data_IF_952916504445
#
_entry.id   IF_952916504445
#
_cell.length_a   1.000
_cell.length_b   1.000
_cell.length_c   1.000
_cell.angle_alpha   90.00
_cell.angle_beta   90.00
_cell.angle_gamma   90.00
#
_symmetry.space_group_name_H-M   'P 1'
#
loop_
_entity.id
_entity.type
_entity.pdbx_description
1 polymer ?
#
# COMPACT_ATOMS: atom_id res chain seq x y z
N UNK A 1 29.68 -52.23 -7.81
CA UNK A 1 29.03 -52.44 -6.48
C UNK A 1 29.41 -51.44 -5.71
N UNK A 2 29.10 -50.54 -4.86
CA UNK A 2 28.11 -49.39 -4.84
C UNK A 2 28.89 -48.75 -3.60
N UNK A 3 29.01 -47.24 -4.04
CA UNK A 3 29.44 -46.33 -3.17
C UNK A 3 28.10 -45.62 -2.59
N UNK A 4 28.33 -45.80 -0.69
CA UNK A 4 27.06 -45.45 -0.27
C UNK A 4 27.93 -43.96 0.46
N UNK A 5 26.58 -42.86 -0.50
CA UNK A 5 27.06 -41.85 0.37
C UNK A 5 26.02 -41.10 0.82
N UNK A 6 26.28 -41.17 2.61
CA UNK A 6 25.04 -41.01 3.29
C UNK A 6 25.68 -40.08 4.46
N UNK A 7 25.88 -38.40 4.65
CA UNK A 7 25.28 -37.85 6.19
C UNK A 7 26.44 -37.72 7.02
N UNK A 8 27.17 -36.73 7.11
CA UNK A 8 27.64 -35.85 7.97
C UNK A 8 27.33 -34.64 7.80
N UNK A 9 25.90 -34.35 8.20
CA UNK A 9 25.63 -33.45 9.38
C UNK A 9 26.42 -32.85 10.16
N UNK A 10 26.84 -31.86 9.28
CA UNK A 10 27.51 -30.80 9.96
C UNK A 10 26.70 -29.74 10.14
N UNK A 11 26.12 -29.63 11.40
CA UNK A 11 25.30 -28.49 11.92
C UNK A 11 25.78 -27.28 12.05
N UNK A 12 26.21 -26.93 10.88
CA UNK A 12 26.50 -25.43 11.27
C UNK A 12 25.76 -24.23 10.33
N UNK A 13 24.54 -24.65 9.08
CA UNK A 13 23.39 -23.95 8.27
C UNK A 13 22.63 -23.97 9.08
N UNK A 14 22.54 -23.78 10.39
CA UNK A 14 21.49 -23.79 11.19
C UNK A 14 20.96 -22.00 11.64
N UNK A 15 21.67 -21.60 11.03
CA UNK A 15 21.52 -19.66 11.24
C UNK A 15 21.23 -18.55 10.45
N UNK A 16 20.81 -18.92 9.11
CA UNK A 16 20.58 -17.97 8.36
C UNK A 16 19.07 -18.12 7.94
N UNK A 17 18.40 -18.26 8.70
CA UNK A 17 16.65 -17.85 8.60
C UNK A 17 16.70 -16.54 8.95
N UNK A 18 17.31 -15.75 7.90
CA UNK A 18 17.13 -14.59 7.61
C UNK A 18 15.32 -13.86 8.50
N UNK A 19 15.29 -13.82 9.44
CA UNK A 19 13.70 -13.04 10.11
C UNK A 19 13.63 -11.82 8.98
N UNK A 20 13.19 -11.67 8.02
CA UNK A 20 12.45 -10.86 7.06
C UNK A 20 11.14 -10.21 7.80
N UNK A 21 11.48 -9.50 8.47
CA UNK A 21 10.25 -8.31 9.33
C UNK A 21 10.06 -7.37 7.85
N UNK A 22 9.08 -7.96 6.89
CA UNK A 22 8.11 -7.36 5.64
C UNK A 22 7.24 -6.14 6.99
N UNK A 23 7.98 -5.32 7.03
CA UNK A 23 6.77 -3.81 7.39
C UNK A 23 5.94 -3.56 6.09
N UNK A 24 4.60 -4.41 6.43
CA UNK A 24 3.52 -3.80 5.98
C UNK A 24 2.91 -2.88 6.74
N UNK A 25 2.96 -1.55 6.18
CA UNK A 25 2.76 -0.12 6.86
C UNK A 25 1.47 -0.56 6.30
N UNK A 26 0.45 -0.19 7.28
CA UNK A 26 -1.16 -0.22 6.88
C UNK A 26 -1.63 1.26 6.32
N UNK A 27 -2.32 1.02 5.02
CA UNK A 27 -3.19 2.53 4.77
C UNK A 27 -2.99 3.16 6.08
N UNK A 28 -2.84 4.18 6.17
CA UNK A 28 -3.57 5.42 7.64
C UNK A 28 -2.26 5.48 8.70
N UNK A 29 -0.82 4.46 8.38
CA UNK A 29 -0.20 4.95 9.25
C UNK A 29 0.86 6.13 9.19
N UNK A 30 1.42 6.43 9.82
CA UNK A 30 2.34 7.77 9.92
C UNK A 30 3.60 7.20 10.55
N UNK A 31 4.62 8.08 9.85
CA UNK A 31 5.92 7.53 10.28
C UNK A 31 6.17 8.66 11.61
N UNK A 32 6.42 8.48 12.95
CA UNK A 32 6.45 8.73 14.03
C UNK A 32 7.56 10.29 13.87
N UNK A 33 8.33 10.12 12.47
CA UNK A 33 9.39 11.05 12.30
C UNK A 33 8.77 12.47 11.56
N UNK A 34 7.18 12.35 11.20
CA UNK A 34 6.84 13.38 10.65
C UNK A 34 5.56 13.90 11.57
N UNK A 35 5.34 13.23 12.80
CA UNK A 35 4.54 13.85 13.82
C UNK A 35 4.67 15.52 14.20
N UNK A 36 4.02 16.34 14.04
CA UNK A 36 4.20 17.86 14.12
C UNK A 36 4.80 18.51 13.11
N UNK A 37 5.43 18.11 12.21
CA UNK A 37 5.99 18.64 10.85
C UNK A 37 4.63 19.31 9.67
N UNK A 38 5.01 20.64 9.62
CA UNK A 38 3.94 21.05 8.63
C UNK A 38 4.03 20.26 7.54
N UNK A 39 3.02 20.11 6.62
CA UNK A 39 2.70 19.58 5.13
C UNK A 39 2.60 20.37 4.01
N UNK A 40 2.94 20.23 3.19
CA UNK A 40 2.20 21.45 2.11
C UNK A 40 0.99 20.41 1.71
N UNK A 41 0.35 21.47 1.39
CA UNK A 41 -1.05 21.32 1.23
C UNK A 41 -1.80 22.08 -0.25
N UNK A 42 -2.19 21.13 -1.24
CA UNK A 42 -2.52 22.22 -2.15
C UNK A 42 -3.94 22.20 -2.24
N UNK A 43 -4.79 22.86 -2.79
CA UNK A 43 -6.40 22.65 -3.00
C UNK A 43 -6.52 22.41 -4.75
N UNK A 44 -7.68 21.59 -4.95
CA UNK A 44 -7.90 21.41 -6.06
C UNK A 44 -9.17 20.61 -6.33
N UNK A 45 -9.59 20.36 -7.21
CA UNK A 45 -11.33 19.77 -7.78
C UNK A 45 -10.80 18.59 -8.70
N UNK A 46 -11.75 17.38 -8.31
CA UNK A 46 -11.22 16.04 -8.85
C UNK A 46 -12.57 16.40 -9.96
N UNK A 47 -11.45 15.74 -11.35
CA UNK A 47 -12.01 16.13 -12.62
C UNK A 47 -12.53 14.79 -13.37
N UNK A 48 -11.98 13.96 -12.45
CA UNK A 48 -12.24 12.08 -12.69
C UNK A 48 -11.59 11.21 -12.01
N UNK A 49 -12.22 10.33 -11.98
CA UNK A 49 -12.26 9.12 -10.80
C UNK A 49 -12.55 7.55 -11.65
N UNK A 50 -11.89 6.39 -10.97
CA UNK A 50 -11.82 5.36 -11.99
C UNK A 50 -11.57 4.21 -10.37
N UNK A 51 -12.49 3.36 -10.61
CA UNK A 51 -12.13 2.08 -9.60
C UNK A 51 -10.68 0.86 -9.54
N UNK A 52 -9.39 1.16 -9.11
CA UNK A 52 -8.26 0.32 -9.18
C UNK A 52 -8.54 -0.85 -8.32
N UNK A 53 -7.53 -1.64 -9.10
CA UNK A 53 -7.05 -2.67 -8.41
C UNK A 53 -6.05 -2.86 -7.76
N UNK A 54 -5.55 -2.23 -6.07
CA UNK A 54 -4.64 -2.43 -5.50
C UNK A 54 -3.72 -3.79 -5.54
N UNK A 55 -2.58 -4.19 -5.66
CA UNK A 55 -1.68 -5.52 -5.34
C UNK A 55 -0.62 -4.42 -4.00
N UNK A 56 -0.85 -5.05 -2.80
CA UNK A 56 0.78 -5.49 -2.02
C UNK A 56 1.60 -6.14 -2.70
N UNK A 57 2.78 -5.55 -2.66
CA UNK A 57 3.51 -6.96 -3.02
C UNK A 57 3.79 -7.44 -1.86
N UNK A 58 3.11 -7.77 -0.87
CA UNK A 58 3.62 -8.71 0.09
C UNK A 58 3.26 -9.97 -0.48
N UNK A 59 2.61 -10.76 -1.30
CA UNK A 59 2.40 -11.45 -1.96
C UNK A 59 3.37 -12.08 -3.35
N UNK A 60 4.25 -11.87 -3.44
CA UNK A 60 4.90 -11.96 -4.50
C UNK A 60 6.40 -13.06 -3.87
N UNK A 61 6.07 -13.98 -3.07
CA UNK A 61 7.35 -14.76 -2.84
C UNK A 61 6.72 -16.40 -2.16
N UNK A 62 5.82 -16.41 -2.52
CA UNK A 62 4.86 -17.82 -2.07
C UNK A 62 4.39 -18.34 -3.31
N UNK A 63 5.13 -18.89 -4.82
CA UNK A 63 4.23 -19.62 -5.65
C UNK A 63 5.81 -20.60 -6.12
N UNK A 64 6.61 -20.90 -5.31
CA UNK A 64 7.66 -22.46 -5.36
C UNK A 64 7.80 -23.04 -3.90
N UNK A 65 7.07 -23.72 -3.75
CA UNK A 65 6.77 -25.17 -3.58
C UNK A 65 5.90 -25.63 -2.69
N UNK A 66 5.41 -27.07 -3.04
CA UNK A 66 3.89 -27.76 -3.00
C UNK A 66 4.40 -28.37 -2.28
N UNK A 67 3.19 -27.98 -0.77
CA UNK A 67 3.41 -28.94 0.54
C UNK A 67 1.68 -29.68 0.51
N UNK A 68 0.79 -30.73 0.15
CA UNK A 68 -0.41 -30.92 0.19
C UNK A 68 -0.99 -31.27 1.58
N UNK A 69 -1.21 -30.81 2.50
CA UNK A 69 -2.18 -30.50 3.53
C UNK A 69 -2.00 -29.66 4.37
N UNK A 70 -2.96 -29.26 4.13
CA UNK A 70 -4.03 -28.61 5.15
C UNK A 70 -5.19 -27.63 5.03
N UNK A 71 -6.78 -27.83 4.53
CA UNK A 71 -7.30 -27.15 4.03
C UNK A 71 -8.44 -26.47 5.53
N UNK A 72 -7.94 -25.35 5.58
CA UNK A 72 -8.41 -24.58 6.40
C UNK A 72 -8.53 -23.07 6.42
N UNK A 73 -9.24 -22.95 5.10
CA UNK A 73 -9.85 -20.58 5.06
C UNK A 73 -8.44 -20.44 5.24
N UNK A 74 -7.92 -19.55 4.29
CA UNK A 74 -7.07 -18.35 3.92
C UNK A 74 -7.64 -17.68 2.96
N UNK A 75 -8.35 -16.78 3.13
CA UNK A 75 -9.13 -15.94 2.19
C UNK A 75 -7.62 -15.73 1.17
N UNK A 76 -7.92 -15.99 -0.26
CA UNK A 76 -7.02 -15.52 -1.28
C UNK A 76 -6.28 -14.21 -0.79
N UNK A 77 -5.06 -13.74 -1.84
CA UNK A 77 -4.31 -12.34 -1.07
C UNK A 77 -5.55 -10.74 -0.59
N UNK A 78 -5.54 -10.47 -0.09
CA UNK A 78 -6.55 -9.55 0.10
C UNK A 78 -6.05 -8.35 -0.64
N UNK A 79 -7.23 -8.46 -2.32
CA UNK A 79 -7.10 -7.47 -3.23
C UNK A 79 -7.59 -6.18 -2.48
N UNK A 80 -6.98 -5.47 -2.09
CA UNK A 80 -7.36 -3.72 -1.57
C UNK A 80 -7.72 -3.36 -2.69
N UNK A 81 -9.24 -2.26 -3.03
CA UNK A 81 -9.76 -1.87 -3.75
C UNK A 81 -9.26 -0.66 -3.14
N UNK A 82 -9.10 0.74 -4.51
CA UNK A 82 -8.84 2.17 -4.23
C UNK A 82 -9.56 2.50 -5.46
N UNK A 83 -9.60 3.56 -5.47
CA UNK A 83 -9.71 4.54 -6.46
C UNK A 83 -8.65 5.84 -7.12
N UNK A 84 -7.98 5.81 -8.24
CA UNK A 84 -7.20 6.84 -9.13
C UNK A 84 -8.44 7.93 -9.18
N UNK A 85 -7.72 9.16 -8.44
CA UNK A 85 -8.61 10.48 -9.11
C UNK A 85 -7.73 11.29 -9.78
N UNK A 86 -7.90 11.69 -10.53
CA UNK A 86 -7.17 13.04 -11.58
C UNK A 86 -8.20 14.60 -11.15
N UNK A 87 -6.88 14.85 -10.53
CA UNK A 87 -7.06 16.02 -9.82
C UNK A 87 -6.97 17.61 -11.05
N UNK A 88 -7.42 18.51 -11.20
CA UNK A 88 -7.05 19.71 -11.26
C UNK A 88 -6.83 20.82 -10.20
N UNK A 89 -5.29 20.82 -9.73
CA UNK A 89 -4.83 21.49 -8.90
C UNK A 89 -5.26 23.22 -9.14
N UNK A 90 -5.90 24.25 -8.14
CA UNK A 90 -6.06 25.57 -8.23
C UNK A 90 -4.68 26.35 -8.80
N UNK A 91 -3.89 25.99 -9.27
CA UNK A 91 -2.80 26.36 -9.66
C UNK A 91 -2.79 26.02 -10.93
N UNK A 92 -3.54 25.59 -11.81
CA UNK A 92 -3.74 24.76 -12.92
C UNK A 92 -3.15 23.67 -13.51
N UNK A 93 -2.44 23.05 -13.01
CA UNK A 93 -1.89 21.58 -13.12
C UNK A 93 -2.88 20.84 -12.89
N UNK A 94 -2.35 19.70 -13.48
CA UNK A 94 -3.33 18.14 -13.62
C UNK A 94 -2.44 16.58 -13.03
N UNK A 95 -2.68 16.51 -11.87
CA UNK A 95 -2.26 15.49 -11.15
C UNK A 95 -3.07 13.82 -11.28
N UNK A 96 -2.60 13.00 -11.33
CA UNK A 96 -3.46 11.78 -10.59
C UNK A 96 -2.43 10.96 -9.58
N UNK A 97 -3.59 10.61 -8.79
CA UNK A 97 -3.72 10.12 -7.20
C UNK A 97 -4.23 9.01 -7.11
N UNK A 98 -3.83 7.83 -6.65
CA UNK A 98 -4.71 6.85 -6.05
C UNK A 98 -4.54 6.55 -4.59
N UNK A 99 -5.56 6.20 -4.04
CA UNK A 99 -5.71 6.13 -3.14
C UNK A 99 -6.44 4.31 -2.64
N UNK A 100 -6.59 4.25 -1.05
CA UNK A 100 -7.63 3.15 -0.77
C UNK A 100 -8.99 3.70 -0.90
N UNK A 101 -10.07 2.56 -0.91
CA UNK A 101 -11.67 2.86 -1.03
C UNK A 101 -11.87 3.29 0.43
N UNK A 102 -10.92 3.75 1.11
CA UNK A 102 -11.54 4.53 2.55
C UNK A 102 -11.96 5.74 2.72
N UNK A 103 -12.01 6.50 2.12
CA UNK A 103 -12.70 7.99 1.37
C UNK A 103 -13.33 7.58 0.38
N UNK A 104 -14.80 8.21 0.86
CA UNK A 104 -15.67 8.64 -0.82
C UNK A 104 -15.62 10.21 -1.35
N UNK A 105 -14.96 9.76 -1.96
CA UNK A 105 -14.80 10.94 -2.63
C UNK A 105 -15.50 11.19 -3.89
N UNK A 106 -15.97 12.61 -4.44
CA UNK A 106 -17.18 12.47 -5.82
C UNK A 106 -16.43 13.25 -6.70
N UNK A 107 -16.94 13.15 -8.17
CA UNK A 107 -16.35 13.57 -8.86
C UNK A 107 -16.80 15.51 -8.84
N UNK A 108 -16.32 16.48 -9.19
CA UNK A 108 -16.40 17.70 -9.18
C UNK A 108 -16.07 18.18 -7.86
N UNK A 109 -15.57 17.27 -6.87
CA UNK A 109 -15.64 17.62 -5.23
C UNK A 109 -14.11 18.67 -5.29
N UNK A 110 -14.75 19.51 -4.22
CA UNK A 110 -13.75 20.03 -3.88
C UNK A 110 -12.72 19.70 -2.73
N UNK A 111 -11.38 19.44 -2.87
CA UNK A 111 -10.43 18.43 -2.80
C UNK A 111 -8.82 19.47 -1.77
N UNK A 112 -8.54 18.92 -0.62
CA UNK A 112 -7.22 19.36 -0.63
C UNK A 112 -6.18 18.06 -0.91
N UNK A 113 -5.18 18.11 -1.63
CA UNK A 113 -3.95 17.05 -1.79
C UNK A 113 -2.94 17.35 -0.63
N UNK A 114 -2.56 16.85 -0.03
CA UNK A 114 -1.97 16.90 1.10
C UNK A 114 -0.20 15.88 0.27
N UNK A 115 0.75 16.80 0.69
CA UNK A 115 2.15 15.72 0.03
C UNK A 115 3.10 15.47 1.43
N UNK A 116 3.64 14.54 1.01
CA UNK A 116 4.13 13.73 2.35
C UNK A 116 5.00 12.74 2.27
N UNK A 117 5.12 11.63 2.88
CA UNK A 117 5.76 10.34 1.86
C UNK A 117 4.54 9.27 1.26
N UNK A 118 3.40 9.66 1.89
CA UNK A 118 2.18 9.20 1.05
C UNK A 118 1.50 10.21 1.20
N UNK A 119 1.01 10.78 -0.68
CA UNK A 119 0.01 12.01 -1.30
C UNK A 119 -1.46 11.17 -0.74
N UNK A 120 -1.90 12.09 0.43
CA UNK A 120 -3.81 11.86 0.55
C UNK A 120 -4.30 12.85 -0.25
N UNK A 121 -5.65 12.38 -0.47
CA UNK A 121 -6.67 13.37 -1.25
C UNK A 121 -7.70 13.23 0.10
N UNK A 122 -8.25 14.48 0.79
CA UNK A 122 -8.85 14.39 1.48
C UNK A 122 -10.21 15.52 1.25
N UNK A 123 -11.70 15.31 1.31
CA UNK A 123 -12.67 16.66 1.37
C UNK A 123 -12.56 18.09 1.90
N UNK A 124 -12.47 19.05 0.67
CA UNK A 124 -12.18 20.41 1.60
C UNK A 124 -13.89 20.78 2.41
N UNK A 125 -13.67 20.56 3.40
CA UNK A 125 -14.89 20.34 4.11
C UNK A 125 -14.96 22.15 4.78
N UNK A 126 -14.06 23.17 4.55
CA UNK A 126 -13.96 24.43 5.48
C UNK A 126 -13.26 25.45 4.89
N UNK A 127 -13.31 25.23 3.39
CA UNK A 127 -12.99 26.58 2.56
C UNK A 127 -13.77 27.17 1.94
N UNK A 128 -15.14 26.88 2.76
CA UNK A 128 -16.27 27.77 2.17
C UNK A 128 -16.42 29.02 3.80
N UNK A 129 -16.07 28.71 4.31
CA UNK A 129 -16.52 29.22 5.57
C UNK A 129 -15.45 30.16 6.21
N UNK A 130 -14.32 31.11 5.15
CA UNK A 130 -13.45 31.96 5.09
C UNK A 130 -13.42 32.35 4.07
#
# INVERSE_FOLDING_TARGET
MKLKKTSFMAGLVGCLLLVSCSKDIPPGDYDSAEVGKIKKVVPGTIISMRPVRLHSKADETLSSEATPESSAGSSGPGRSKGYEYVIRLNSGGIISVVQAEDIKLKNKQHILVIYGTHTRVVPDNGSEDF
#
